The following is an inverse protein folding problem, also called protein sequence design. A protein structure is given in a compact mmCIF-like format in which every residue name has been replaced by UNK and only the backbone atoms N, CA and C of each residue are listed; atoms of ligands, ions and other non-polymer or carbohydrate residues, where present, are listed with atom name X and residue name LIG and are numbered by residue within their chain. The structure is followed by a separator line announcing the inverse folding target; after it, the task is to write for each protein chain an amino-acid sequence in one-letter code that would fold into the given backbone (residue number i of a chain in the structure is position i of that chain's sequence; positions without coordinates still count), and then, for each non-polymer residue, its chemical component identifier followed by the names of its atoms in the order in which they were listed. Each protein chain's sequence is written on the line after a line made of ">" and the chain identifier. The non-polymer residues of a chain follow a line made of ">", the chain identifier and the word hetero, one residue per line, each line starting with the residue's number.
data_IF_926831145011
#
_entry.id   IF_926831145011
#
_cell.length_a   1.000
_cell.length_b   1.000
_cell.length_c   1.000
_cell.angle_alpha   90.00
_cell.angle_beta   90.00
_cell.angle_gamma   90.00
#
_symmetry.space_group_name_H-M   'P 1'
#
loop_
_entity.id
_entity.type
_entity.pdbx_description
1 polymer ?
#
# COMPACT_ATOMS: atom_id res chain seq x y z
N UNK A 1 -28.42 -33.01 -43.69
CA UNK A 1 -28.30 -30.91 -43.30
C UNK A 1 -28.72 -30.96 -41.69
N UNK A 2 -28.62 -31.74 -40.84
CA UNK A 2 -28.40 -32.24 -39.37
C UNK A 2 -27.15 -32.43 -39.15
N UNK A 3 -26.28 -33.09 -39.60
CA UNK A 3 -24.68 -33.01 -38.90
C UNK A 3 -24.16 -31.90 -39.43
N UNK A 4 -24.27 -31.33 -40.88
CA UNK A 4 -23.42 -29.93 -40.56
C UNK A 4 -24.28 -28.46 -39.44
N UNK A 5 -25.29 -28.44 -39.30
CA UNK A 5 -25.96 -27.70 -38.50
C UNK A 5 -24.96 -27.82 -37.05
N UNK A 6 -25.18 -29.40 -36.47
CA UNK A 6 -24.46 -29.64 -35.16
C UNK A 6 -22.98 -28.99 -35.28
N UNK A 7 -22.48 -29.30 -36.24
CA UNK A 7 -21.11 -28.88 -36.28
C UNK A 7 -20.83 -27.42 -35.71
N UNK A 8 -21.72 -26.67 -37.16
CA UNK A 8 -21.78 -25.08 -36.74
C UNK A 8 -22.06 -24.47 -35.58
N UNK A 9 -23.00 -25.31 -34.68
CA UNK A 9 -23.19 -25.11 -33.20
C UNK A 9 -21.70 -25.46 -32.09
N UNK A 10 -21.05 -26.34 -32.34
CA UNK A 10 -20.34 -26.83 -31.77
C UNK A 10 -19.27 -25.80 -32.11
N UNK A 11 -18.39 -25.01 -32.99
CA UNK A 11 -17.80 -24.12 -33.36
C UNK A 11 -18.29 -22.71 -32.77
N UNK A 12 -19.24 -22.10 -32.74
CA UNK A 12 -19.98 -21.47 -32.05
C UNK A 12 -19.79 -21.48 -30.50
N UNK A 13 -20.16 -22.66 -30.06
CA UNK A 13 -19.88 -22.93 -28.47
C UNK A 13 -18.43 -23.04 -28.14
N UNK A 14 -17.28 -23.35 -28.86
CA UNK A 14 -16.31 -23.36 -28.91
C UNK A 14 -15.37 -21.58 -28.31
N UNK A 15 -16.20 -21.28 -29.99
CA UNK A 15 -15.26 -19.73 -29.70
C UNK A 15 -16.38 -18.69 -28.72
N UNK A 16 -16.88 -18.97 -27.78
CA UNK A 16 -17.59 -18.35 -26.81
C UNK A 16 -17.03 -18.78 -25.50
N UNK A 17 -16.35 -19.88 -25.45
CA UNK A 17 -14.66 -20.03 -24.55
C UNK A 17 -14.05 -19.57 -24.97
N UNK A 18 -13.58 -19.02 -26.12
CA UNK A 18 -12.02 -18.70 -26.21
C UNK A 18 -12.06 -16.99 -26.02
N UNK A 19 -13.58 -16.55 -26.25
CA UNK A 19 -13.98 -15.19 -26.18
C UNK A 19 -13.87 -14.33 -24.75
N UNK A 20 -14.03 -15.33 -23.71
CA UNK A 20 -13.78 -14.92 -22.53
C UNK A 20 -12.49 -14.43 -21.52
N UNK A 21 -12.09 -13.15 -22.27
CA UNK A 21 -10.90 -12.49 -21.97
C UNK A 21 -11.35 -11.97 -20.28
N UNK A 22 -10.40 -11.84 -19.84
CA UNK A 22 -10.58 -11.19 -18.50
C UNK A 22 -11.36 -9.87 -18.60
N UNK A 23 -12.49 -10.15 -17.68
CA UNK A 23 -13.06 -8.81 -17.80
C UNK A 23 -12.95 -8.18 -16.58
N UNK A 24 -11.65 -8.08 -15.47
CA UNK A 24 -11.39 -8.04 -14.57
C UNK A 24 -10.10 -7.23 -14.94
N UNK A 25 -10.30 -6.27 -16.05
CA UNK A 25 -8.86 -5.41 -15.96
C UNK A 25 -8.84 -3.88 -15.46
N UNK A 26 -8.46 -3.89 -14.59
CA UNK A 26 -8.54 -2.31 -13.82
C UNK A 26 -7.25 -1.60 -14.72
N UNK A 27 -6.70 -0.49 -15.09
CA UNK A 27 -6.03 0.24 -15.75
C UNK A 27 -5.26 0.97 -14.65
N UNK A 28 -4.07 0.59 -14.82
CA UNK A 28 -2.70 1.01 -14.02
C UNK A 28 -2.63 2.78 -13.62
N UNK A 29 -3.60 3.42 -14.49
CA UNK A 29 -3.67 5.01 -14.49
C UNK A 29 -4.99 4.96 -13.31
N UNK A 30 -5.80 4.36 -13.14
CA UNK A 30 -6.65 3.99 -11.70
C UNK A 30 -6.31 3.99 -10.99
N UNK A 31 -5.14 3.17 -10.16
CA UNK A 31 -4.67 3.13 -9.60
C UNK A 31 -3.55 3.84 -8.63
N UNK A 32 -3.51 3.97 -7.32
CA UNK A 32 -2.77 4.33 -6.33
C UNK A 32 -2.06 3.42 -5.46
N UNK A 33 -0.75 3.05 -5.57
CA UNK A 33 -0.20 1.99 -5.26
C UNK A 33 0.35 2.58 -3.38
N UNK A 34 -0.02 2.24 -3.12
CA UNK A 34 0.48 2.61 -1.64
C UNK A 34 1.52 1.71 -1.01
N UNK A 35 3.03 2.75 -0.84
CA UNK A 35 4.01 1.62 -0.45
C UNK A 35 4.09 1.89 1.07
N UNK A 36 3.89 3.22 1.89
CA UNK A 36 3.67 2.56 3.48
C UNK A 36 2.31 3.17 3.74
N UNK A 37 1.67 2.53 4.78
CA UNK A 37 0.70 2.71 5.86
C UNK A 37 1.00 3.34 7.25
N UNK A 38 0.88 4.05 7.97
CA UNK A 38 1.23 4.73 8.61
C UNK A 38 -0.29 4.24 9.67
N UNK A 39 -0.62 4.04 10.80
CA UNK A 39 -1.42 3.69 12.26
C UNK A 39 -1.02 4.49 12.92
N UNK A 40 -1.93 5.26 13.53
CA UNK A 40 -1.93 6.25 14.73
C UNK A 40 -3.09 6.96 14.84
N UNK A 41 -3.35 6.88 16.43
CA UNK A 41 -4.67 7.38 17.41
C UNK A 41 -5.39 8.16 16.85
N UNK A 42 -6.32 8.51 16.71
CA UNK A 42 -7.61 9.41 16.76
C UNK A 42 -8.16 9.91 18.05
N UNK A 43 -8.59 11.10 17.52
CA UNK A 43 -9.21 11.71 18.98
C UNK A 43 -10.43 11.43 19.01
N UNK A 44 -10.84 10.86 17.88
CA UNK A 44 -12.13 9.96 18.25
C UNK A 44 -12.35 8.39 18.53
N UNK A 45 -13.15 8.52 19.29
CA UNK A 45 -13.57 7.13 19.64
C UNK A 45 -13.78 6.17 18.69
N UNK A 46 -13.26 5.15 18.81
CA UNK A 46 -13.36 3.71 18.18
C UNK A 46 -12.63 4.04 16.56
N UNK A 47 -11.84 4.94 16.79
CA UNK A 47 -11.21 5.51 14.87
C UNK A 47 -9.88 5.59 15.41
N UNK A 48 -8.92 5.47 14.23
CA UNK A 48 -7.49 5.34 13.72
C UNK A 48 -7.63 6.53 12.89
N UNK A 49 -6.14 7.43 12.96
CA UNK A 49 -5.88 8.25 12.03
C UNK A 49 -4.65 7.41 10.92
N UNK A 50 -5.06 7.29 10.40
CA UNK A 50 -4.31 6.46 9.07
C UNK A 50 -3.73 7.33 7.81
N UNK A 51 -2.50 6.80 7.61
CA UNK A 51 -1.39 8.12 6.64
C UNK A 51 -0.96 6.76 5.60
N UNK A 52 -2.13 7.14 4.32
CA UNK A 52 -1.30 6.43 2.98
C UNK A 52 0.03 7.15 2.46
N UNK A 53 0.86 6.50 2.20
CA UNK A 53 1.95 7.00 1.25
C UNK A 53 2.68 6.80 0.12
N UNK A 54 1.99 6.98 -1.33
CA UNK A 54 2.12 6.88 -2.51
C UNK A 54 3.76 7.39 -3.00
N UNK A 55 5.11 6.90 -3.93
CA UNK A 55 5.32 7.42 -4.71
C UNK A 55 5.36 8.26 -5.51
N UNK A 56 5.78 9.49 -5.17
CA UNK A 56 5.61 10.52 -6.89
C UNK A 56 6.58 9.98 -7.72
N UNK A 57 6.36 9.16 -9.03
CA UNK A 57 7.01 9.12 -10.06
C UNK A 57 7.23 10.46 -10.58
N UNK A 58 6.88 10.94 -10.75
CA UNK A 58 7.16 12.69 -11.65
C UNK A 58 8.55 13.38 -10.50
N UNK A 59 8.64 12.96 -9.72
CA UNK A 59 9.55 13.46 -8.66
C UNK A 59 10.84 12.69 -8.79
N UNK A 60 10.91 11.15 -8.76
CA UNK A 60 11.68 10.15 -8.48
C UNK A 60 12.35 10.46 -10.27
N UNK A 61 11.81 10.47 -11.17
CA UNK A 61 12.30 10.19 -12.85
C UNK A 61 13.02 11.64 -12.88
N UNK A 62 13.57 12.37 -12.11
CA UNK A 62 14.35 13.48 -12.14
C UNK A 62 13.87 14.65 -13.63
N UNK A 63 12.37 15.17 -13.48
CA UNK A 63 12.36 16.29 -14.73
C UNK A 63 12.72 17.44 -14.55
N UNK A 64 13.85 17.51 -15.85
CA UNK A 64 13.87 18.92 -15.78
C UNK A 64 12.61 19.88 -16.00
N UNK A 65 12.31 20.35 -14.88
CA UNK A 65 11.55 21.83 -15.17
C UNK A 65 12.11 22.45 -14.08
N UNK A 66 12.92 23.50 -14.24
CA UNK A 66 12.51 25.14 -14.04
C UNK A 66 12.77 25.19 -12.69
N UNK A 67 14.02 25.66 -12.11
CA UNK A 67 14.21 26.98 -10.84
C UNK A 67 13.12 27.11 -10.37
N UNK A 68 12.57 26.82 -9.03
CA UNK A 68 11.86 26.87 -7.72
C UNK A 68 11.71 26.21 -6.38
N UNK A 69 13.16 26.73 -5.70
CA UNK A 69 12.94 26.10 -4.03
C UNK A 69 11.87 26.05 -3.72
N UNK A 70 11.82 24.60 -3.57
CA UNK A 70 10.84 24.20 -2.85
C UNK A 70 10.82 22.88 -2.27
N UNK A 71 11.43 22.42 -1.37
CA UNK A 71 11.87 20.47 -1.29
C UNK A 71 10.67 19.51 -1.75
N UNK A 72 11.12 18.74 -2.64
CA UNK A 72 10.41 17.88 -3.36
C UNK A 72 10.77 16.73 -2.60
N UNK A 73 9.31 16.77 -1.77
CA UNK A 73 9.07 14.93 -1.17
C UNK A 73 8.94 13.94 -2.07
N UNK A 74 9.39 13.22 -2.53
CA UNK A 74 9.34 12.13 -3.68
C UNK A 74 7.65 11.50 -3.21
N UNK A 75 7.05 11.81 -1.96
CA UNK A 75 6.00 10.73 -1.39
C UNK A 75 5.22 11.90 -0.95
N UNK A 76 3.88 11.38 -1.52
CA UNK A 76 2.53 11.89 -0.98
C UNK A 76 1.79 11.76 -0.13
N UNK A 77 1.42 12.00 1.16
CA UNK A 77 0.84 11.03 2.53
C UNK A 77 -0.97 11.80 2.01
N UNK A 78 -1.58 10.93 2.28
CA UNK A 78 -2.83 11.31 2.16
C UNK A 78 -3.17 10.38 3.41
N UNK A 79 -3.56 11.42 4.77
CA UNK A 79 -4.22 11.06 5.79
C UNK A 79 -5.93 11.10 5.80
N UNK A 80 -6.68 10.41 6.84
CA UNK A 80 -7.78 10.21 6.58
C UNK A 80 -8.31 9.20 8.19
N UNK A 81 -9.35 9.78 8.93
CA UNK A 81 -10.07 8.96 9.84
C UNK A 81 -10.67 8.09 9.34
N UNK A 82 -10.85 7.13 10.06
CA UNK A 82 -11.87 6.09 9.63
C UNK A 82 -11.63 4.77 11.03
N UNK A 83 -12.57 3.90 11.07
CA UNK A 83 -12.99 2.57 11.72
C UNK A 83 -11.94 1.43 11.32
N UNK A 84 -11.50 1.74 10.02
CA UNK A 84 -10.46 0.18 9.47
C UNK A 84 -9.30 0.76 8.62
N UNK A 85 -8.95 -0.03 8.08
CA UNK A 85 -7.77 0.63 6.86
C UNK A 85 -9.15 0.63 5.72
N UNK A 86 -9.74 -0.66 5.71
CA UNK A 86 -10.27 -0.72 4.07
C UNK A 86 -11.06 0.85 3.85
N UNK A 87 -11.76 0.72 5.10
CA UNK A 87 -13.10 2.16 5.46
C UNK A 87 -12.18 3.42 5.29
N UNK A 88 -10.79 3.54 5.56
CA UNK A 88 -10.28 4.91 5.41
C UNK A 88 -9.56 4.67 3.48
N UNK A 89 -9.53 3.90 3.14
CA UNK A 89 -8.82 3.48 1.59
C UNK A 89 -10.46 3.87 0.61
N UNK A 90 -11.26 3.60 1.60
CA UNK A 90 -12.61 4.25 0.41
C UNK A 90 -12.79 5.73 0.24
N UNK A 91 -12.71 6.08 1.64
CA UNK A 91 -12.63 7.46 2.05
C UNK A 91 -11.63 7.68 1.32
N UNK A 92 -10.44 7.76 1.23
CA UNK A 92 -9.31 8.44 0.22
C UNK A 92 -9.73 8.40 -0.85
N UNK A 93 -9.69 7.05 -1.84
CA UNK A 93 -10.37 6.79 -2.92
C UNK A 93 -11.69 7.84 -3.79
N UNK A 94 -12.53 8.39 -2.77
CA UNK A 94 -13.94 9.15 -3.19
C UNK A 94 -13.23 10.51 -3.32
N UNK A 95 -12.29 10.96 -2.13
CA UNK A 95 -11.27 11.88 -2.47
C UNK A 95 -10.31 12.43 -3.38
N UNK A 96 -9.58 11.03 -3.85
CA UNK A 96 -8.72 11.34 -4.76
C UNK A 96 -8.79 10.61 -5.90
N UNK A 97 -10.52 9.93 -6.33
CA UNK A 97 -10.75 9.79 -7.99
C UNK A 97 -9.89 8.63 -8.17
N UNK A 98 -9.00 7.88 -7.25
CA UNK A 98 -8.78 6.37 -7.58
C UNK A 98 -8.65 5.80 -6.53
N UNK A 99 -8.32 4.06 -7.18
CA UNK A 99 -8.69 3.70 -5.89
C UNK A 99 -7.21 3.17 -5.28
N UNK A 100 -7.01 3.11 -4.07
CA UNK A 100 -5.75 2.70 -3.10
C UNK A 100 -5.62 0.71 -3.42
N UNK A 101 -3.95 0.57 -4.27
CA UNK A 101 -3.74 -0.69 -3.92
C UNK A 101 -2.79 -0.99 -2.91
N UNK A 102 -3.04 -2.38 -2.36
CA UNK A 102 -1.73 -2.23 -1.11
C UNK A 102 -1.02 -2.97 -1.62
N UNK A 103 -0.93 -3.93 -2.84
CA UNK A 103 -0.02 -4.98 -3.45
C UNK A 103 1.47 -4.66 -3.24
N UNK A 104 2.00 -3.33 -3.52
CA UNK A 104 3.52 -2.44 -3.48
C UNK A 104 3.62 -1.97 -1.59
N UNK A 105 2.61 -2.08 -1.27
CA UNK A 105 2.78 -2.26 0.25
C UNK A 105 4.25 -2.77 0.99
N UNK A 106 5.08 -1.75 1.42
CA UNK A 106 6.40 -2.58 2.23
C UNK A 106 6.43 -2.36 3.55
N UNK A 107 6.36 -1.55 4.08
CA UNK A 107 6.27 -1.20 5.54
C UNK A 107 4.72 -0.52 6.04
N UNK A 108 4.40 -0.92 7.34
CA UNK A 108 3.45 -0.54 7.95
C UNK A 108 3.91 -0.05 9.41
N UNK A 109 3.67 1.07 9.81
CA UNK A 109 4.50 2.26 10.28
C UNK A 109 3.07 2.20 11.05
N UNK A 110 3.42 2.09 12.85
CA UNK A 110 2.28 1.96 13.73
C UNK A 110 2.85 2.26 15.01
N UNK A 111 2.07 3.72 15.52
CA UNK A 111 2.58 4.58 16.68
C UNK A 111 2.53 3.45 18.25
N UNK A 112 3.48 3.64 18.84
CA UNK A 112 3.44 3.08 20.01
C UNK A 112 2.42 2.88 20.94
N UNK A 113 1.50 4.02 20.92
CA UNK A 113 0.05 4.50 21.38
C UNK A 113 -1.13 3.16 21.19
N UNK A 114 -0.63 2.98 19.53
CA UNK A 114 -1.96 1.71 19.19
C UNK A 114 -0.95 0.66 19.32
N UNK A 115 0.07 0.75 19.77
CA UNK A 115 0.82 -0.72 19.61
C UNK A 115 0.66 -1.44 20.93
N UNK A 116 0.69 -0.48 21.91
CA UNK A 116 0.24 -0.64 23.46
C UNK A 116 -1.12 -1.38 23.50
N UNK A 117 -1.76 -0.60 22.91
CA UNK A 117 -3.46 -0.66 22.92
C UNK A 117 -4.00 -2.54 22.71
N UNK A 118 -3.90 -2.67 21.32
CA UNK A 118 -4.63 -3.64 19.89
C UNK A 118 -4.03 -3.75 19.30
N UNK A 119 -2.75 -4.20 19.00
CA UNK A 119 -2.15 -4.26 17.72
C UNK A 119 -2.77 -5.73 16.99
N UNK A 120 -3.76 -6.72 18.03
CA UNK A 120 -3.62 -7.92 17.06
C UNK A 120 -4.71 -7.08 16.16
N UNK A 121 -5.84 -5.67 16.42
CA UNK A 121 -6.53 -5.50 15.82
C UNK A 121 -6.18 -5.32 14.13
N UNK A 122 -4.97 -4.43 14.49
CA UNK A 122 -4.08 -3.87 13.13
C UNK A 122 -3.56 -4.91 12.32
N UNK A 123 -3.24 -6.06 13.02
CA UNK A 123 -2.19 -6.83 12.07
C UNK A 123 -3.11 -7.84 11.46
N UNK A 124 -4.15 -8.45 11.78
CA UNK A 124 -5.53 -9.47 11.75
C UNK A 124 -5.77 -9.07 10.33
N UNK A 125 -5.85 -8.25 10.13
CA UNK A 125 -7.21 -7.84 8.56
C UNK A 125 -5.77 -7.92 7.76
N UNK A 126 -4.45 -7.34 8.38
CA UNK A 126 -3.62 -7.27 7.27
C UNK A 126 -2.94 -8.68 6.72
N UNK A 127 -2.81 -9.44 7.72
CA UNK A 127 -2.46 -11.23 6.94
C UNK A 127 -3.62 -11.48 6.70
N UNK A 128 -5.05 -11.51 7.23
CA UNK A 128 -5.82 -12.12 6.20
C UNK A 128 -6.53 -12.01 5.31
N UNK A 129 -6.32 -10.64 4.81
CA UNK A 129 -6.95 -10.29 2.93
C UNK A 129 -5.33 -10.44 2.46
N UNK A 130 -5.94 -11.12 1.06
CA UNK A 130 -5.29 -10.93 -0.02
C UNK A 130 -4.54 -9.66 -0.33
N UNK A 131 -5.77 -8.91 -0.22
CA UNK A 131 -5.64 -7.30 -1.12
C UNK A 131 -4.11 -6.24 -0.58
N UNK A 132 -3.96 -7.07 0.60
CA UNK A 132 -2.44 -6.49 1.54
C UNK A 132 -1.41 -7.52 0.61
N UNK A 133 -0.02 -6.67 1.25
CA UNK A 133 1.08 -7.40 0.55
C UNK A 133 1.64 -7.98 2.53
N UNK A 134 1.31 -9.64 2.29
CA UNK A 134 2.01 -10.04 3.01
C UNK A 134 3.27 -10.29 3.26
N UNK A 135 4.18 -9.80 2.77
CA UNK A 135 5.57 -9.38 2.76
C UNK A 135 5.70 -8.16 3.61
N UNK A 136 4.88 -7.45 3.80
CA UNK A 136 5.06 -6.13 4.37
C UNK A 136 5.76 -5.55 6.26
N UNK A 137 6.93 -5.16 6.19
CA UNK A 137 7.34 -5.19 7.28
C UNK A 137 6.92 -4.35 8.72
N UNK A 138 6.61 -4.41 9.98
CA UNK A 138 5.95 -4.04 10.96
C UNK A 138 7.09 -3.10 11.26
N UNK A 139 6.55 -1.54 11.25
CA UNK A 139 7.48 -0.62 12.19
C UNK A 139 6.79 -0.39 13.39
N UNK A 140 7.04 -0.01 15.13
CA UNK A 140 6.77 0.53 15.90
C UNK A 140 7.26 2.14 15.96
N UNK A 141 6.69 2.98 15.86
CA UNK A 141 7.03 4.81 15.90
C UNK A 141 6.73 4.96 17.55
N UNK A 142 7.85 5.70 18.26
CA UNK A 142 7.79 5.70 19.24
C UNK A 142 7.75 7.12 19.20
N UNK A 143 7.52 8.20 18.56
CA UNK A 143 7.22 9.09 18.14
C UNK A 143 6.00 9.81 17.28
N UNK A 144 5.78 10.89 16.61
CA UNK A 144 5.04 11.38 15.37
C UNK A 144 5.45 10.42 14.32
N UNK A 145 4.28 9.57 14.01
CA UNK A 145 4.78 9.27 12.70
C UNK A 145 4.60 9.44 11.63
N UNK A 146 4.00 10.58 11.47
CA UNK A 146 4.15 11.90 10.35
C UNK A 146 5.71 12.04 9.98
N UNK A 147 6.33 12.29 11.30
CA UNK A 147 7.97 12.74 10.66
C UNK A 147 8.90 11.36 10.36
N UNK A 148 7.96 10.51 10.64
CA UNK A 148 9.10 9.07 9.96
C UNK A 148 8.61 9.20 8.85
N UNK A 149 7.53 9.00 8.56
CA UNK A 149 7.19 8.86 7.12
C UNK A 149 7.35 9.81 6.13
N UNK A 150 7.56 11.32 6.66
CA UNK A 150 7.52 12.24 5.61
C UNK A 150 9.59 12.09 5.98
N UNK A 151 10.64 11.36 6.36
CA UNK A 151 11.45 11.29 6.47
C UNK A 151 12.10 11.09 4.27
N UNK A 152 13.04 12.24 3.82
CA UNK A 152 13.44 11.85 2.97
C UNK A 152 15.07 11.56 2.46
N UNK A 153 15.29 10.13 2.72
CA UNK A 153 16.58 9.54 2.50
C UNK A 153 17.19 10.51 1.24
N UNK A 154 18.56 10.43 1.64
CA UNK A 154 19.83 11.15 0.88
C UNK A 154 20.35 10.06 -0.35
N UNK A 155 20.04 8.79 0.11
CA UNK A 155 20.55 7.77 -0.56
C UNK A 155 19.25 6.78 -1.65
N UNK A 156 18.71 6.96 -0.99
CA UNK A 156 16.68 6.28 -2.08
C UNK A 156 16.58 7.07 -2.19
N UNK A 157 16.10 6.51 -3.44
CA UNK A 157 15.04 7.80 -4.17
C UNK A 157 13.44 7.83 -3.34
N UNK A 158 13.31 5.96 -2.71
CA UNK A 158 11.88 6.05 -1.67
C UNK A 158 12.04 5.80 -0.78
N UNK A 159 11.15 6.17 0.12
CA UNK A 159 11.32 5.63 1.58
C UNK A 159 11.00 4.88 1.84
N UNK A 160 9.97 3.90 1.17
CA UNK A 160 9.68 2.81 1.39
C UNK A 160 10.80 1.76 1.29
N UNK A 161 11.81 2.14 0.16
CA UNK A 161 13.18 1.33 -0.46
C UNK A 161 13.76 1.30 1.21
N UNK A 162 14.58 2.64 1.42
CA UNK A 162 15.06 3.03 2.92
C UNK A 162 14.76 2.52 3.77
N UNK A 163 13.12 2.17 4.21
CA UNK A 163 12.37 1.09 5.04
C UNK A 163 13.29 -0.12 5.40
N UNK A 164 12.97 -0.45 3.70
CA UNK A 164 13.51 -2.29 3.56
C UNK A 164 14.66 -2.29 3.56
N UNK A 165 15.96 -1.20 3.20
CA UNK A 165 16.85 -1.48 3.38
C UNK A 165 17.78 -1.53 5.08
N UNK A 166 17.11 -0.82 5.78
CA UNK A 166 16.99 -0.87 7.15
C UNK A 166 17.02 -1.98 7.93
N UNK A 167 15.91 -2.69 7.32
CA UNK A 167 15.63 -4.11 8.00
C UNK A 167 16.17 -5.26 7.64
N UNK A 168 16.59 -4.96 6.29
CA UNK A 168 18.09 -5.66 5.38
C UNK A 168 19.65 -5.63 6.26
N UNK A 169 19.65 -4.64 6.49
CA UNK A 169 20.92 -4.33 7.44
C UNK A 169 20.96 -4.88 8.85
N UNK A 170 19.73 -5.23 9.44
CA UNK A 170 19.88 -6.46 10.52
C UNK A 170 20.59 -7.51 10.72
N UNK A 171 20.99 -7.80 9.50
CA UNK A 171 21.64 -8.93 9.55
C UNK A 171 23.37 -8.76 9.66
N UNK A 172 23.61 -7.20 9.66
CA UNK A 172 24.93 -6.97 10.16
C UNK A 172 24.97 -5.59 10.72
N UNK A 173 23.90 -5.61 12.02
CA UNK A 173 24.24 -4.40 13.05
C UNK A 173 23.36 -5.39 14.44
N UNK A 174 24.19 -5.84 15.39
CA UNK A 174 23.39 -6.21 16.86
C UNK A 174 22.15 -5.19 17.12
N UNK A 175 21.72 -3.97 16.73
CA UNK A 175 20.91 -2.59 17.40
C UNK A 175 19.63 -3.62 17.09
N UNK A 176 19.19 -4.40 16.07
CA UNK A 176 17.96 -4.84 15.47
C UNK A 176 17.51 -6.74 16.19
N UNK A 177 16.63 -5.91 17.25
CA UNK A 177 16.64 -7.72 17.67
C UNK A 177 15.25 -8.55 16.24
N UNK A 178 15.69 -9.05 15.47
CA UNK A 178 14.58 -9.76 14.39
C UNK A 178 13.63 -10.62 15.80
N UNK A 179 12.51 -10.37 15.30
CA UNK A 179 11.48 -10.89 16.16
C UNK A 179 10.55 -11.21 14.98
N UNK A 180 10.04 -12.36 15.15
CA UNK A 180 8.69 -12.55 14.17
C UNK A 180 7.15 -12.61 15.36
N UNK A 181 6.07 -12.31 14.51
CA UNK A 181 5.04 -12.20 15.52
C UNK A 181 4.34 -13.71 15.97
N UNK A 182 5.56 -14.51 15.58
CA UNK A 182 5.18 -16.10 15.96
C UNK A 182 4.68 -16.39 15.52
N UNK A 183 5.10 -17.90 14.83
CA UNK A 183 3.98 -19.19 14.08
C UNK A 183 3.80 -20.04 15.57
#
# INVERSE_FOLDING_TARGET
>A
MIRQKAKIIIWILISILVISGCWDMVEIDKRLFVAILGVDTSDEEGKYTFYYCFPIAREIAGGEAGGGGGGQHPVGTAITVAHSIISGSENLALRLNRHLYFELMRTVVISEEVARKDLRKIIDPLSRDTEFNRRSRFAISQGDIKKVIEVTPWVEQLTSDYFESLYEDTGMTGKFIESDLGE
#
